data_IF_793643179267
#
_entry.id   IF_793643179267
#
_cell.length_a   1.000
_cell.length_b   1.000
_cell.length_c   1.000
_cell.angle_alpha   90.00
_cell.angle_beta   90.00
_cell.angle_gamma   90.00
#
_symmetry.space_group_name_H-M   'P 1'
#
loop_
_entity.id
_entity.type
_entity.pdbx_description
1 polymer ?
#
# COMPACT_ATOMS: atom_id res chain seq x y z
N UNK A 1 11.22 8.90 -19.11
CA UNK A 1 11.40 9.11 -17.50
C UNK A 1 12.00 7.69 -17.58
N UNK A 2 13.55 7.33 -17.33
CA UNK A 2 14.30 6.37 -17.56
C UNK A 2 13.21 5.53 -16.03
N UNK A 3 13.05 4.33 -16.40
CA UNK A 3 13.04 3.24 -15.67
C UNK A 3 13.97 3.40 -14.68
N UNK A 4 14.06 2.87 -13.09
CA UNK A 4 15.43 2.91 -12.62
C UNK A 4 15.57 1.25 -12.86
N UNK A 5 16.40 0.65 -12.62
CA UNK A 5 17.38 -0.49 -12.92
C UNK A 5 16.39 -1.42 -12.12
N UNK A 6 15.75 -2.34 -12.84
CA UNK A 6 14.65 -3.51 -12.75
C UNK A 6 15.58 -4.77 -12.39
N UNK A 7 15.67 -4.94 -11.20
CA UNK A 7 15.92 -5.93 -10.68
C UNK A 7 14.99 -6.90 -9.94
N UNK A 8 14.80 -8.17 -10.47
CA UNK A 8 14.30 -9.47 -10.83
C UNK A 8 14.75 -10.39 -9.16
N UNK A 9 14.79 -10.29 -8.41
CA UNK A 9 15.12 -11.63 -7.49
C UNK A 9 14.35 -13.02 -6.97
N UNK A 10 14.68 -13.91 -7.51
CA UNK A 10 13.80 -14.73 -6.89
C UNK A 10 14.06 -15.47 -5.69
N UNK A 11 13.38 -15.88 -5.01
CA UNK A 11 13.19 -16.16 -3.85
C UNK A 11 12.83 -17.65 -3.53
N UNK A 12 13.20 -19.12 -3.38
CA UNK A 12 12.63 -20.15 -2.99
C UNK A 12 12.04 -20.12 -1.57
N UNK A 13 10.67 -19.82 -1.09
CA UNK A 13 10.70 -19.80 0.54
C UNK A 13 9.69 -21.17 0.70
N UNK A 14 9.30 -21.90 -0.12
CA UNK A 14 8.09 -22.78 0.31
C UNK A 14 6.83 -21.97 0.85
N UNK A 15 5.95 -22.40 0.63
CA UNK A 15 4.85 -22.24 1.22
C UNK A 15 4.58 -21.01 2.46
N UNK A 16 5.17 -22.40 3.68
CA UNK A 16 5.65 -22.28 5.00
C UNK A 16 6.04 -21.39 5.65
N UNK A 17 7.51 -20.53 4.82
CA UNK A 17 8.26 -19.40 5.01
C UNK A 17 8.26 -17.96 4.45
N UNK A 18 6.67 -18.30 3.46
CA UNK A 18 6.33 -17.17 2.42
C UNK A 18 6.25 -15.97 3.39
N UNK A 19 5.59 -15.98 4.44
CA UNK A 19 5.14 -14.68 4.90
C UNK A 19 6.53 -14.14 5.65
N UNK A 20 7.55 -15.27 6.25
CA UNK A 20 8.64 -14.82 6.94
C UNK A 20 9.71 -13.89 6.32
N UNK A 21 9.82 -14.72 4.85
CA UNK A 21 11.00 -13.93 4.04
C UNK A 21 10.64 -12.96 3.40
N UNK A 22 9.54 -13.12 3.01
CA UNK A 22 8.20 -11.52 2.67
C UNK A 22 8.51 -10.63 3.93
N UNK A 23 8.19 -10.39 4.65
CA UNK A 23 8.18 -9.42 5.57
C UNK A 23 9.92 -9.41 5.87
N UNK A 24 11.19 -10.04 6.15
CA UNK A 24 12.02 -9.77 5.72
C UNK A 24 12.78 -8.89 4.85
N UNK A 25 12.21 -9.27 3.83
CA UNK A 25 12.52 -8.69 2.39
C UNK A 25 11.80 -7.01 2.64
N UNK A 26 10.28 -6.99 3.18
CA UNK A 26 9.86 -5.64 3.33
C UNK A 26 10.39 -4.79 4.37
N UNK A 27 10.99 -5.66 5.71
CA UNK A 27 11.20 -4.41 7.22
C UNK A 27 12.75 -4.45 6.56
N UNK A 28 13.60 -5.17 5.58
CA UNK A 28 15.04 -4.71 5.50
C UNK A 28 14.60 -3.48 4.24
N UNK A 29 13.77 -3.32 3.23
CA UNK A 29 13.23 -2.25 2.01
C UNK A 29 13.29 -0.90 2.91
N UNK A 30 12.54 -1.51 3.86
CA UNK A 30 11.44 0.05 4.50
C UNK A 30 12.88 0.63 5.61
N UNK A 31 13.18 -0.37 6.33
CA UNK A 31 15.05 -0.05 7.50
C UNK A 31 15.87 0.93 6.27
N UNK A 32 16.16 0.18 5.10
CA UNK A 32 17.28 1.14 4.58
C UNK A 32 16.43 2.34 4.12
N UNK A 33 15.28 2.48 3.39
CA UNK A 33 15.15 3.81 3.13
C UNK A 33 14.49 4.91 4.61
N UNK A 34 14.54 4.60 5.34
CA UNK A 34 14.64 5.12 6.83
C UNK A 34 16.26 5.40 7.50
N UNK A 35 16.92 4.96 7.41
CA UNK A 35 18.57 4.93 7.43
C UNK A 35 19.16 6.29 6.30
N UNK A 36 18.14 5.72 5.07
CA UNK A 36 18.84 7.06 4.05
C UNK A 36 17.69 8.41 4.06
N UNK A 37 16.91 8.16 4.66
CA UNK A 37 16.06 9.56 4.59
C UNK A 37 15.51 9.67 5.84
N UNK A 38 15.69 9.48 6.94
CA UNK A 38 14.59 9.47 8.23
C UNK A 38 13.59 9.24 8.15
N UNK A 39 12.75 8.87 7.49
CA UNK A 39 11.57 8.12 7.56
C UNK A 39 11.35 7.26 6.17
N UNK A 40 9.95 6.45 5.82
CA UNK A 40 9.96 5.87 4.70
C UNK A 40 8.34 5.64 4.48
N UNK A 41 7.27 6.06 3.65
CA UNK A 41 6.61 5.98 2.90
C UNK A 41 6.08 4.32 2.59
N UNK A 42 5.21 3.57 3.18
CA UNK A 42 5.34 2.23 2.80
C UNK A 42 3.83 2.40 2.23
N UNK A 43 3.14 1.73 0.65
CA UNK A 43 1.70 1.13 0.24
C UNK A 43 1.42 -0.13 0.87
N UNK A 44 0.11 -0.96 1.27
CA UNK A 44 0.43 -2.19 1.38
C UNK A 44 -1.24 -2.17 0.50
N UNK A 45 -1.22 -3.45 -0.43
CA UNK A 45 -2.44 -3.99 -0.87
C UNK A 45 -3.12 -5.44 0.07
N UNK A 46 -4.16 -5.23 -0.22
CA UNK A 46 -4.90 -6.66 0.37
C UNK A 46 -4.39 -7.86 -0.47
N UNK A 47 -5.66 -8.89 0.13
CA UNK A 47 -4.91 -10.15 0.08
C UNK A 47 -5.21 -10.79 1.22
N UNK A 48 -5.03 -12.21 0.75
CA UNK A 48 -5.00 -13.65 1.50
C UNK A 48 -3.90 -13.74 2.18
N UNK A 49 -2.73 -13.12 1.45
CA UNK A 49 -0.93 -13.51 1.65
C UNK A 49 -0.56 -12.15 2.47
N UNK A 50 -0.90 -11.45 2.64
CA UNK A 50 -0.78 -10.08 3.29
C UNK A 50 -0.64 -10.37 4.67
N UNK A 51 -1.74 -10.54 5.00
CA UNK A 51 -2.21 -10.85 6.60
C UNK A 51 -1.17 -11.80 7.43
N UNK A 52 -0.72 -12.51 6.93
CA UNK A 52 0.63 -13.37 7.66
C UNK A 52 1.81 -12.98 7.80
N UNK A 53 2.14 -11.78 6.43
CA UNK A 53 3.26 -11.01 6.02
C UNK A 53 3.08 -9.91 7.44
N UNK A 54 2.34 -9.61 7.59
CA UNK A 54 1.90 -8.20 9.07
C UNK A 54 2.35 -9.32 10.38
N UNK A 55 1.82 -10.12 10.42
CA UNK A 55 1.80 -11.34 11.87
C UNK A 55 3.44 -11.50 11.50
N UNK A 56 4.12 -11.57 10.72
CA UNK A 56 5.28 -11.85 10.59
C UNK A 56 6.45 -10.74 10.85
N UNK A 57 5.95 -9.69 10.52
CA UNK A 57 6.59 -7.87 10.34
C UNK A 57 6.25 -7.86 12.03
N UNK A 58 5.64 -8.12 12.70
CA UNK A 58 5.23 -8.01 13.75
C UNK A 58 6.03 -8.84 15.05
N UNK A 59 6.05 -9.94 14.57
CA UNK A 59 7.28 -10.68 14.99
C UNK A 59 8.43 -10.46 15.17
N UNK A 60 9.00 -9.89 13.90
CA UNK A 60 10.76 -9.36 13.86
C UNK A 60 10.40 -7.95 14.09
N UNK A 61 9.73 -7.06 14.47
CA UNK A 61 9.48 -5.93 15.14
C UNK A 61 9.65 -6.04 17.00
N UNK A 62 9.14 -7.32 17.12
CA UNK A 62 9.10 -7.27 18.78
C UNK A 62 9.54 -8.51 19.27
N UNK A 63 10.83 -9.04 18.55
CA UNK A 63 12.11 -10.02 18.64
C UNK A 63 13.10 -9.14 19.36
N UNK A 64 13.85 -9.85 19.87
CA UNK A 64 14.77 -9.32 20.32
C UNK A 64 15.85 -8.51 19.13
N UNK A 65 16.64 -7.52 19.62
CA UNK A 65 16.72 -6.48 18.22
C UNK A 65 17.91 -7.54 17.57
N UNK A 66 17.84 -7.47 16.26
CA UNK A 66 18.76 -8.19 15.27
C UNK A 66 19.50 -7.20 14.47
N UNK A 67 20.86 -7.42 14.86
CA UNK A 67 21.67 -5.95 13.42
C UNK A 67 21.19 -6.04 11.84
N UNK A 68 20.20 -7.37 11.72
CA UNK A 68 20.29 -7.43 9.95
C UNK A 68 18.93 -6.98 9.84
N UNK A 69 18.05 -6.42 10.70
CA UNK A 69 16.73 -5.78 10.10
C UNK A 69 15.95 -5.44 11.53
N UNK A 70 16.07 -3.94 11.46
CA UNK A 70 15.12 -3.24 12.68
C UNK A 70 14.74 -1.80 11.99
N UNK A 71 13.29 -1.86 12.17
CA UNK A 71 12.30 -0.77 11.55
C UNK A 71 11.77 0.10 12.32
N UNK A 72 12.32 1.89 12.81
CA UNK A 72 11.60 2.23 13.75
C UNK A 72 10.08 2.61 12.88
N UNK A 73 8.89 1.82 13.43
CA UNK A 73 8.01 2.24 13.07
C UNK A 73 7.38 3.13 13.39
N UNK A 74 7.56 4.25 14.29
CA UNK A 74 7.36 5.62 14.45
C UNK A 74 7.86 6.17 13.74
N UNK A 75 8.39 6.04 12.54
CA UNK A 75 8.87 6.90 10.83
C UNK A 75 8.61 6.19 9.92
N UNK A 76 7.40 5.30 9.62
CA UNK A 76 6.79 4.92 8.67
C UNK A 76 5.62 5.59 8.82
N UNK A 77 5.49 6.04 7.06
CA UNK A 77 4.06 6.59 6.81
C UNK A 77 3.62 5.42 6.05
N UNK A 78 2.13 5.45 6.46
CA UNK A 78 1.20 3.95 6.23
C UNK A 78 0.23 4.67 4.96
N UNK A 79 -0.02 3.73 3.77
CA UNK A 79 -1.32 3.93 3.44
C UNK A 79 -1.25 2.31 2.17
N UNK A 80 -2.97 3.02 1.86
CA UNK A 80 -3.24 1.52 1.28
C UNK A 80 -3.26 1.48 -0.37
N UNK A 81 -2.72 0.31 -1.17
CA UNK A 81 -2.72 0.38 -2.32
C UNK A 81 -3.90 0.36 -3.37
N UNK A 82 -4.83 -0.22 -2.93
CA UNK A 82 -6.59 -0.57 -3.21
C UNK A 82 -7.20 -0.77 -2.01
N UNK A 83 -8.24 -0.66 -2.40
CA UNK A 83 -9.65 -0.41 -1.22
C UNK A 83 -10.91 -1.28 -1.62
N UNK A 84 -11.81 -1.75 -1.24
CA UNK A 84 -12.99 -2.32 -1.87
C UNK A 84 -14.15 -0.86 -1.33
N UNK A 85 -14.87 -0.80 -2.40
CA UNK A 85 -15.69 0.32 -2.37
C UNK A 85 -17.07 -0.46 -1.51
N UNK A 86 -17.06 -0.63 0.29
CA UNK A 86 -17.92 -1.55 1.00
C UNK A 86 -18.13 -0.75 2.15
N UNK A 87 -19.30 -1.22 3.25
CA UNK A 87 -18.91 -0.66 4.42
C UNK A 87 -17.74 -0.59 5.60
N UNK A 88 -17.56 0.12 6.36
CA UNK A 88 -16.17 0.04 6.68
C UNK A 88 -16.27 -1.34 8.09
N UNK A 89 -17.97 -1.99 8.66
CA UNK A 89 -17.58 -3.20 8.99
C UNK A 89 -17.67 -4.41 8.33
N UNK A 90 -17.18 -4.32 6.57
CA UNK A 90 -17.56 -5.24 5.58
C UNK A 90 -15.92 -5.73 6.12
N UNK A 91 -16.24 -7.47 5.99
CA UNK A 91 -15.22 -8.20 6.19
C UNK A 91 -13.95 -7.89 4.67
N UNK A 92 -14.34 -7.82 3.79
CA UNK A 92 -13.74 -7.82 2.73
C UNK A 92 -12.68 -6.10 2.80
N UNK A 93 -12.78 -5.62 4.04
CA UNK A 93 -12.09 -4.28 4.06
C UNK A 93 -10.63 -4.81 4.28
N UNK A 94 -9.88 -4.27 3.13
CA UNK A 94 -8.17 -4.30 3.69
C UNK A 94 -8.00 -3.32 4.76
N UNK A 95 -8.50 -2.33 4.50
CA UNK A 95 -8.10 -1.43 6.05
C UNK A 95 -8.35 -2.08 7.23
N UNK A 96 -8.76 -2.88 7.29
CA UNK A 96 -9.71 -4.03 8.83
C UNK A 96 -8.03 -4.82 9.37
N UNK A 97 -7.83 -5.67 8.01
CA UNK A 97 -6.98 -6.23 8.22
C UNK A 97 -5.07 -5.48 8.68
N UNK A 98 -5.04 -4.37 7.73
CA UNK A 98 -4.00 -3.93 8.22
C UNK A 98 -4.07 -2.40 9.48
N UNK A 99 -5.04 -2.80 9.87
CA UNK A 99 -4.86 -1.86 11.17
C UNK A 99 -4.56 -3.13 11.84
N UNK A 100 -5.66 -3.99 12.41
CA UNK A 100 -5.76 -5.07 13.52
C UNK A 100 -4.24 -5.85 13.48
N UNK A 101 -3.31 -5.87 12.20
CA UNK A 101 -2.55 -6.92 12.12
C UNK A 101 -0.94 -6.48 12.37
N UNK A 102 -0.47 -5.04 11.80
CA UNK A 102 0.10 -4.21 11.42
C UNK A 102 0.00 -3.10 12.65
N UNK A 103 -0.77 -2.28 12.26
CA UNK A 103 -1.05 -0.76 12.94
C UNK A 103 -1.33 -0.67 14.21
N UNK A 104 -2.19 -1.52 14.98
CA UNK A 104 -2.50 -1.32 15.94
C UNK A 104 -1.51 -2.42 16.74
N UNK A 105 -0.30 -3.07 16.43
CA UNK A 105 0.33 -4.16 17.11
C UNK A 105 1.87 -3.35 17.04
N UNK A 106 2.26 -2.60 16.02
CA UNK A 106 3.47 -1.78 15.97
C UNK A 106 2.83 -0.06 16.81
N UNK A 107 4.32 0.54 16.86
CA UNK A 107 4.54 1.99 17.35
C UNK A 107 4.34 3.26 16.19
N UNK A 108 3.51 2.95 15.00
CA UNK A 108 2.96 3.12 14.08
C UNK A 108 2.36 4.66 14.24
N UNK A 109 2.58 6.02 14.08
CA UNK A 109 1.72 6.96 14.56
C UNK A 109 0.69 7.23 14.04
N UNK A 110 -0.42 7.27 14.34
CA UNK A 110 -1.57 7.78 13.54
C UNK A 110 -1.77 8.61 12.54
N UNK A 111 -1.30 9.67 12.48
CA UNK A 111 -1.08 10.74 11.89
C UNK A 111 -0.26 10.54 10.88
N UNK A 112 0.92 9.26 10.85
CA UNK A 112 1.34 8.82 9.40
C UNK A 112 0.27 7.81 8.72
N UNK A 113 -0.47 7.23 9.48
CA UNK A 113 -1.69 6.84 8.27
C UNK A 113 -2.31 7.35 7.69
N UNK A 114 -2.68 7.04 6.24
CA UNK A 114 -3.85 7.51 5.19
C UNK A 114 -4.57 6.54 4.12
N UNK A 115 -5.75 5.86 4.57
CA UNK A 115 -6.32 4.75 4.35
C UNK A 115 -7.50 5.75 3.23
N UNK A 116 -7.57 4.66 2.60
CA UNK A 116 -7.98 5.22 0.99
C UNK A 116 -10.14 5.25 1.60
N UNK A 117 -10.40 6.75 1.31
CA UNK A 117 -12.11 7.01 1.78
C UNK A 117 -13.03 6.31 1.25
N UNK A 118 -13.11 5.31 1.52
CA UNK A 118 -14.32 4.60 -0.14
C UNK A 118 -15.85 5.23 0.63
N UNK A 119 -15.86 5.46 2.07
CA UNK A 119 -16.90 5.64 2.50
C UNK A 119 -17.45 7.01 1.86
N UNK A 120 -17.08 7.64 1.51
CA UNK A 120 -16.81 9.23 0.58
C UNK A 120 -17.19 8.82 -0.96
N UNK A 121 -16.77 7.39 -1.35
CA UNK A 121 -17.44 7.30 -2.57
C UNK A 121 -18.67 7.19 -2.87
N UNK A 122 -19.24 8.27 -3.92
CA UNK A 122 -20.69 7.99 -4.82
C UNK A 122 -20.42 6.57 -5.40
N UNK A 123 -20.73 5.41 -5.53
CA UNK A 123 -20.56 4.48 -6.20
C UNK A 123 -21.53 4.61 -7.56
N UNK A 124 -22.41 5.70 -7.94
CA UNK A 124 -22.80 6.49 -8.99
C UNK A 124 -21.36 6.92 -10.22
N UNK A 125 -19.95 7.41 -8.97
CA UNK A 125 -19.41 7.55 -9.45
C UNK A 125 -19.08 9.46 -9.57
N UNK A 126 -19.60 9.79 -9.02
CA UNK A 126 -19.84 11.64 -8.40
C UNK A 126 -19.00 11.90 -7.30
N UNK A 127 -18.87 13.24 -7.28
CA UNK A 127 -17.84 13.81 -5.91
C UNK A 127 -16.61 14.07 -6.16
N UNK A 128 -16.11 15.06 -5.34
CA UNK A 128 -14.70 15.60 -5.23
C UNK A 128 -13.87 14.60 -4.74
N UNK A 129 -14.21 13.08 -4.32
CA UNK A 129 -13.32 12.45 -3.30
C UNK A 129 -12.15 12.19 -4.00
N UNK A 130 -11.69 12.06 -5.64
CA UNK A 130 -10.92 11.91 -5.94
C UNK A 130 -9.57 13.33 -6.07
N UNK A 131 -10.13 13.83 -6.12
CA UNK A 131 -9.32 15.43 -5.87
C UNK A 131 -8.84 15.59 -4.14
N UNK A 132 -9.54 15.13 -3.34
CA UNK A 132 -9.41 15.39 -2.09
C UNK A 132 -8.58 13.93 -1.53
N UNK A 133 -8.59 12.54 -2.31
CA UNK A 133 -7.77 11.68 -1.65
C UNK A 133 -6.79 11.90 -2.48
N UNK A 134 -6.52 12.28 -3.36
CA UNK A 134 -4.53 12.66 -4.05
C UNK A 134 -4.17 13.78 -3.17
N UNK A 135 -4.90 14.82 -2.53
CA UNK A 135 -4.37 16.16 -1.41
C UNK A 135 -4.14 15.19 -0.42
N UNK A 136 -4.98 14.18 0.52
CA UNK A 136 -4.42 14.10 1.04
C UNK A 136 -3.32 12.75 1.60
N UNK A 137 -3.09 11.78 0.41
CA UNK A 137 -2.27 11.53 -0.09
C UNK A 137 -0.72 12.19 0.05
N UNK A 138 -0.97 12.89 -0.71
CA UNK A 138 0.14 13.96 -1.00
C UNK A 138 0.76 14.16 0.73
N UNK A 139 0.06 14.35 1.04
CA UNK A 139 0.41 15.57 2.95
C UNK A 139 0.50 14.21 3.57
N UNK A 140 0.41 13.30 3.45
CA UNK A 140 0.70 12.17 4.33
C UNK A 140 2.02 11.07 3.60
N UNK A 141 2.03 10.92 2.30
CA UNK A 141 3.04 9.79 2.14
C UNK A 141 4.13 11.23 1.83
N UNK A 142 4.24 12.30 1.58
CA UNK A 142 4.90 13.49 1.32
C UNK A 142 5.17 13.84 -0.25
N UNK A 143 5.53 14.65 -0.97
CA UNK A 143 5.62 15.12 -2.15
C UNK A 143 4.15 16.35 -2.57
N UNK A 144 4.32 16.74 -3.61
CA UNK A 144 3.45 17.87 -4.31
C UNK A 144 2.45 17.00 -4.58
N UNK A 145 0.64 17.81 -4.19
CA UNK A 145 -0.09 17.29 -4.95
C UNK A 145 0.13 16.51 -6.82
N UNK A 146 -0.82 16.14 -7.21
CA UNK A 146 -0.38 15.45 -8.41
C UNK A 146 -0.67 16.69 -9.47
N UNK A 147 -0.05 17.11 -10.13
CA UNK A 147 -0.29 18.06 -11.06
C UNK A 147 0.45 19.47 -10.66
N UNK A 148 0.54 19.17 -9.32
CA UNK A 148 1.68 20.62 -9.26
C UNK A 148 3.11 20.16 -9.36
N UNK A 149 3.43 19.14 -9.19
CA UNK A 149 4.94 18.92 -9.13
C UNK A 149 5.25 17.71 -9.70
N UNK A 150 6.48 17.15 -8.62
CA UNK A 150 6.63 15.45 -9.42
C UNK A 150 5.28 13.95 -8.67
N UNK A 151 4.35 14.94 -7.87
CA UNK A 151 3.51 14.19 -7.45
C UNK A 151 4.20 13.40 -5.97
N UNK A 152 3.24 12.75 -5.52
CA UNK A 152 3.52 11.96 -3.94
C UNK A 152 3.96 10.70 -4.67
N UNK A 153 5.23 10.43 -3.89
CA UNK A 153 6.26 9.24 -4.07
C UNK A 153 6.28 8.46 -2.95
N UNK A 154 5.98 7.24 -3.45
CA UNK A 154 6.10 5.71 -2.19
C UNK A 154 8.08 5.41 -2.48
N UNK A 155 8.07 5.10 -0.90
CA UNK A 155 9.35 4.42 -1.12
C UNK A 155 9.02 2.91 -1.50
N UNK A 156 8.74 2.57 -0.37
CA UNK A 156 7.91 1.24 -0.71
C UNK A 156 6.30 0.97 -1.22
N UNK A 157 6.45 -0.16 -2.16
CA UNK A 157 4.54 -0.60 -2.29
C UNK A 157 4.45 -2.14 -2.46
N UNK A 158 3.92 -3.00 -1.10
CA UNK A 158 3.85 -4.03 -1.62
C UNK A 158 2.37 -3.99 -2.04
N UNK A 159 2.54 -5.09 -3.62
CA UNK A 159 1.67 -5.48 -4.06
C UNK A 159 1.78 -6.85 -3.92
N UNK A 160 0.46 -7.10 -4.60
CA UNK A 160 -0.14 -8.26 -4.46
C UNK A 160 -0.21 -8.70 -6.68
N UNK A 161 -0.32 -9.99 -6.78
CA UNK A 161 -0.71 -10.65 -8.28
C UNK A 161 -1.45 -11.80 -7.86
N UNK A 162 -2.39 -11.03 -8.92
CA UNK A 162 -3.69 -11.76 -9.34
C UNK A 162 -3.36 -13.09 -9.99
N UNK A 163 -4.27 -14.36 -10.59
CA UNK A 163 -3.54 -15.04 -11.33
C UNK A 163 -3.99 -14.77 -12.62
N UNK A 164 -4.82 -14.02 -13.22
CA UNK A 164 -4.68 -13.18 -14.11
C UNK A 164 -3.93 -12.00 -14.45
N UNK A 165 -2.65 -11.73 -13.43
CA UNK A 165 -1.80 -10.93 -13.90
C UNK A 165 -1.97 -9.34 -13.48
N UNK A 166 -3.14 -9.23 -12.60
CA UNK A 166 -3.55 -7.68 -12.25
C UNK A 166 -2.90 -7.60 -10.98
N UNK A 167 -2.79 -6.38 -10.72
CA UNK A 167 -2.03 -6.00 -9.00
C UNK A 167 -3.09 -4.71 -8.84
N UNK A 168 -2.92 -4.54 -7.14
CA UNK A 168 -3.67 -3.14 -6.84
C UNK A 168 -5.08 -3.90 -7.78
N UNK A 169 -6.01 -2.99 -7.89
CA UNK A 169 -7.30 -3.12 -8.84
C UNK A 169 -7.31 -2.76 -10.28
N UNK A 170 -5.91 -2.76 -10.31
CA UNK A 170 -5.50 -2.26 -12.10
C UNK A 170 -6.23 -3.81 -12.71
N UNK A 171 -6.64 -3.85 -13.15
CA UNK A 171 -7.28 -5.33 -13.94
C UNK A 171 -7.26 -5.41 -15.64
N UNK A 172 -6.66 -6.29 -15.99
CA UNK A 172 -6.98 -5.80 -17.48
C UNK A 172 -8.12 -5.82 -17.84
N UNK A 173 -8.23 -4.42 -18.97
CA UNK A 173 -9.14 -3.78 -19.22
C UNK A 173 -10.46 -3.05 -19.09
N UNK A 174 -9.81 -2.43 -17.29
CA UNK A 174 -10.79 -1.78 -16.73
C UNK A 174 -10.25 0.02 -17.28
N UNK A 175 -11.01 0.92 -17.14
CA UNK A 175 -11.02 2.07 -17.55
C UNK A 175 -10.42 2.63 -16.74
N UNK A 176 -10.01 2.61 -15.59
CA UNK A 176 -9.24 2.94 -14.51
C UNK A 176 -7.15 3.02 -14.87
N UNK A 177 -7.12 2.05 -15.60
CA UNK A 177 -5.90 1.90 -16.39
C UNK A 177 -5.20 3.09 -16.81
N UNK A 178 -6.29 4.07 -17.73
CA UNK A 178 -5.87 5.34 -18.13
C UNK A 178 -6.41 6.52 -17.55
N UNK A 179 -6.47 6.47 -16.15
CA UNK A 179 -7.03 7.27 -15.20
C UNK A 179 -5.13 8.12 -15.15
N UNK A 180 -5.35 9.47 -15.17
CA UNK A 180 -4.01 9.92 -14.29
C UNK A 180 -4.11 10.31 -12.98
N UNK A 181 -5.36 10.85 -12.33
CA UNK A 181 -5.73 11.30 -10.90
C UNK A 181 -4.79 9.79 -10.20
N UNK A 182 -4.07 10.47 -8.71
CA UNK A 182 -3.38 9.36 -8.12
C UNK A 182 -4.19 8.24 -7.49
N UNK A 183 -5.55 8.76 -7.51
CA UNK A 183 -6.63 7.39 -6.80
C UNK A 183 -7.95 7.24 -7.57
N UNK A 184 -7.63 6.65 -8.07
CA UNK A 184 -8.94 5.77 -9.26
C UNK A 184 -10.00 4.55 -8.77
N UNK A 185 -10.99 4.94 -9.56
CA UNK A 185 -12.31 4.14 -9.10
C UNK A 185 -12.97 2.99 -10.14
N UNK A 186 -12.63 2.06 -9.86
CA UNK A 186 -12.87 0.93 -10.70
C UNK A 186 -14.07 0.33 -11.63
N UNK A 187 -14.22 -0.11 -12.58
CA UNK A 187 -15.34 -0.82 -12.81
C UNK A 187 -15.44 -2.05 -12.06
N UNK A 188 -16.89 -2.37 -11.74
CA UNK A 188 -17.12 -3.78 -10.58
C UNK A 188 -15.94 -5.09 -10.86
N UNK A 189 -15.61 -5.56 -10.50
CA UNK A 189 -14.49 -6.66 -10.27
C UNK A 189 -15.17 -7.86 -9.12
N UNK A 190 -15.05 -9.03 -9.38
CA UNK A 190 -15.59 -9.87 -8.28
C UNK A 190 -16.49 -9.15 -7.73
N UNK A 191 -17.52 -8.03 -7.70
CA UNK A 191 -18.90 -8.19 -6.78
C UNK A 191 -18.53 -6.31 -6.68
N UNK A 192 -17.59 -5.93 -6.57
CA UNK A 192 -17.26 -4.63 -5.70
C UNK A 192 -15.96 -4.18 -6.77
N UNK A 193 -17.01 -2.58 -6.55
CA UNK A 193 -15.97 -1.63 -7.29
C UNK A 193 -14.59 -1.21 -5.98
N UNK A 194 -13.43 -0.64 -6.54
CA UNK A 194 -12.30 -0.50 -5.54
C UNK A 194 -11.90 0.74 -6.12
N UNK A 195 -10.91 1.63 -4.79
CA UNK A 195 -10.40 2.54 -5.00
C UNK A 195 -8.91 1.89 -5.11
N UNK A 196 -8.27 2.45 -6.01
CA UNK A 196 -6.55 2.18 -6.22
C UNK A 196 -5.94 3.42 -6.43
N UNK A 197 -4.81 3.08 -6.20
CA UNK A 197 -3.75 3.89 -6.84
C UNK A 197 -3.12 3.83 -7.97
N UNK A 198 -2.93 4.68 -8.89
CA UNK A 198 -2.96 4.65 -10.35
C UNK A 198 -1.44 4.20 -10.73
N UNK A 199 -1.38 4.09 -12.53
CA UNK A 199 0.27 4.09 -12.29
C UNK A 199 0.75 5.19 -12.12
N UNK A 200 0.40 6.68 -12.13
CA UNK A 200 1.26 7.96 -12.14
C UNK A 200 1.74 7.82 -10.23
N UNK A 201 1.37 7.15 -9.67
CA UNK A 201 1.38 7.17 -8.09
C UNK A 201 2.06 6.11 -8.29
N UNK A 202 2.28 4.63 -8.84
CA UNK A 202 2.76 3.53 -8.81
C UNK A 202 4.29 3.37 -9.34
N UNK A 203 4.54 4.43 -10.48
CA UNK A 203 5.65 4.34 -11.29
C UNK A 203 5.93 5.69 -10.75
N UNK A 204 5.98 6.30 -9.70
CA UNK A 204 6.60 7.87 -9.69
C UNK A 204 8.12 7.64 -9.37
#
# INVERSE_FOLDING_TARGET
>A
MGHGPTALRVVDAGEERFAEVAAAVLARAVAEVIAARGEASVAFSGGSTVGPVFDALVDLATAPPSPDVDVDWARVRVTQVDERVVGPTHPDRNAAVLIHRLIEALPVRPALVELLPVERVDPSGGGDWAEESGRRLAATIGGDPVGAGEGPVLDVVQLGLGPDGHTASLVPGDPVLTQLDPVGLTAPYQGHRRLTLTYPVLNA
#
